data_IF_151682558844
#
_entry.id   IF_151682558844
#
_cell.length_a   1.000
_cell.length_b   1.000
_cell.length_c   1.000
_cell.angle_alpha   90.00
_cell.angle_beta   90.00
_cell.angle_gamma   90.00
#
_symmetry.space_group_name_H-M   'P 1'
#
loop_
_entity.id
_entity.type
_entity.pdbx_description
1 polymer ?
#
# COMPACT_ATOMS: atom_id res chain seq x y z
N UNK A 1 -31.61 -39.07 19.44
CA UNK A 1 -30.67 -37.73 19.04
C UNK A 1 -30.10 -37.19 19.92
N UNK A 2 -28.53 -37.89 19.61
CA UNK A 2 -27.93 -37.03 20.40
C UNK A 2 -27.12 -35.94 19.45
N UNK A 3 -27.66 -34.62 20.37
CA UNK A 3 -27.09 -33.50 20.02
C UNK A 3 -25.52 -33.81 20.19
N UNK A 4 -24.76 -33.63 19.71
CA UNK A 4 -23.14 -33.49 19.49
C UNK A 4 -22.68 -32.20 20.69
N UNK A 5 -22.53 -32.61 21.49
CA UNK A 5 -22.08 -32.07 22.55
C UNK A 5 -21.03 -31.36 22.14
N UNK A 6 -20.67 -29.92 21.75
CA UNK A 6 -19.12 -29.87 20.97
C UNK A 6 -18.52 -29.59 22.46
N UNK A 7 -17.36 -30.30 22.59
CA UNK A 7 -16.31 -30.44 23.54
C UNK A 7 -16.06 -29.25 23.63
N UNK A 8 -15.91 -28.28 24.98
CA UNK A 8 -15.45 -27.15 25.87
C UNK A 8 -14.25 -27.02 25.24
N UNK A 9 -13.44 -28.11 24.98
CA UNK A 9 -11.64 -27.61 24.53
C UNK A 9 -11.41 -27.37 23.34
N UNK A 10 -12.16 -27.29 22.42
CA UNK A 10 -12.21 -27.03 20.88
C UNK A 10 -12.58 -25.50 21.37
N UNK A 11 -13.92 -24.88 22.02
CA UNK A 11 -14.01 -23.44 22.54
C UNK A 11 -12.76 -22.61 22.63
N UNK A 12 -12.03 -23.64 23.50
CA UNK A 12 -10.93 -22.82 24.00
C UNK A 12 -9.61 -22.54 23.25
N UNK A 13 -9.52 -23.68 22.26
CA UNK A 13 -8.29 -23.17 21.15
C UNK A 13 -8.57 -22.09 20.67
N UNK A 14 -9.66 -22.41 19.70
CA UNK A 14 -10.74 -21.30 18.84
C UNK A 14 -10.43 -19.73 19.84
N UNK A 15 -10.74 -19.52 21.08
CA UNK A 15 -10.48 -18.47 21.74
C UNK A 15 -8.71 -17.95 21.61
N UNK A 16 -7.98 -19.00 22.22
CA UNK A 16 -6.48 -18.67 22.17
C UNK A 16 -6.02 -18.53 20.78
N UNK A 17 -6.06 -18.99 19.65
CA UNK A 17 -6.13 -18.69 17.87
C UNK A 17 -6.29 -17.72 17.66
N UNK A 18 -8.09 -16.75 18.23
CA UNK A 18 -8.39 -15.82 17.89
C UNK A 18 -7.44 -14.56 18.68
N UNK A 19 -7.07 -14.73 20.04
CA UNK A 19 -6.16 -13.74 20.98
C UNK A 19 -4.94 -13.73 20.00
N UNK A 20 -4.58 -14.99 19.83
CA UNK A 20 -3.18 -14.87 18.84
C UNK A 20 -3.00 -13.79 18.24
N UNK A 21 -3.49 -13.74 16.80
CA UNK A 21 -4.20 -12.79 16.14
C UNK A 21 -4.50 -11.64 16.32
N UNK A 22 -5.33 -10.89 17.79
CA UNK A 22 -5.38 -10.05 18.28
C UNK A 22 -3.79 -9.60 19.04
N UNK A 23 -3.29 -10.41 19.64
CA UNK A 23 -2.06 -10.17 20.29
C UNK A 23 -0.75 -9.33 19.31
N UNK A 24 -0.89 -10.24 18.25
CA UNK A 24 0.20 -9.48 17.10
C UNK A 24 -0.34 -8.46 16.43
N UNK A 25 -1.56 -8.50 16.18
CA UNK A 25 -1.78 -6.72 15.54
C UNK A 25 -1.87 -5.77 16.68
N UNK A 26 -2.13 -6.01 17.82
CA UNK A 26 -2.11 -4.55 18.93
C UNK A 26 -0.30 -4.54 19.44
N UNK A 27 0.49 -5.60 19.68
CA UNK A 27 2.07 -5.30 19.82
C UNK A 27 2.50 -4.94 18.00
N UNK A 28 1.90 -4.93 17.12
CA UNK A 28 2.42 -4.87 15.92
C UNK A 28 2.10 -3.23 15.80
N UNK A 29 0.97 -2.67 16.35
CA UNK A 29 0.66 -1.61 16.37
C UNK A 29 1.90 -0.42 17.60
N UNK A 30 1.78 -1.06 18.66
CA UNK A 30 2.61 -0.51 19.39
C UNK A 30 3.98 -0.30 19.05
N UNK A 31 4.85 -1.72 18.64
CA UNK A 31 5.87 -1.17 17.79
C UNK A 31 6.25 -0.34 17.12
N UNK A 32 5.08 -0.25 15.80
CA UNK A 32 5.43 0.99 14.81
C UNK A 32 5.05 2.01 14.89
N UNK A 33 4.07 2.29 16.08
CA UNK A 33 3.75 3.53 16.49
C UNK A 33 4.39 4.77 16.45
N UNK A 34 5.81 4.84 17.22
CA UNK A 34 6.63 5.61 16.40
C UNK A 34 7.19 6.14 15.33
N UNK A 35 7.46 5.23 14.73
CA UNK A 35 7.48 5.15 12.79
C UNK A 35 6.20 5.92 12.27
N UNK A 36 5.27 5.60 12.34
CA UNK A 36 3.73 5.91 12.14
C UNK A 36 3.81 7.48 12.20
N UNK A 37 3.75 8.11 13.59
CA UNK A 37 3.81 9.24 14.27
C UNK A 37 4.67 10.54 12.95
N UNK A 38 5.85 9.73 12.97
CA UNK A 38 6.87 10.70 12.33
C UNK A 38 6.37 10.63 10.72
N UNK A 39 5.95 9.54 10.08
CA UNK A 39 5.65 9.51 8.90
C UNK A 39 4.27 9.64 7.83
N UNK A 40 3.58 9.23 8.62
CA UNK A 40 2.07 9.76 8.16
C UNK A 40 1.64 10.35 9.04
N UNK A 41 1.30 10.50 10.54
CA UNK A 41 0.79 11.83 10.75
C UNK A 41 1.79 13.22 11.13
N UNK A 42 2.89 13.22 11.07
CA UNK A 42 3.45 14.81 10.45
C UNK A 42 3.32 14.95 9.22
N UNK A 43 3.12 13.80 7.99
CA UNK A 43 3.14 14.47 6.52
C UNK A 43 1.74 13.87 5.88
N UNK A 44 0.34 14.48 6.59
CA UNK A 44 -0.84 14.34 6.08
C UNK A 44 -1.03 14.80 4.58
N UNK A 45 -1.30 14.18 3.48
CA UNK A 45 -2.05 14.52 2.31
C UNK A 45 -1.43 13.67 0.92
N UNK A 46 -1.09 12.15 0.77
CA UNK A 46 -1.01 11.28 0.36
C UNK A 46 -2.47 10.38 0.43
N UNK A 47 -2.54 9.65 -0.79
CA UNK A 47 -3.68 8.95 -0.15
C UNK A 47 -3.60 7.08 0.08
N UNK A 48 -2.14 6.95 -0.47
CA UNK A 48 -1.64 6.23 0.51
C UNK A 48 -1.22 6.13 2.00
N UNK A 49 -1.21 7.70 2.47
CA UNK A 49 -1.43 7.49 4.15
C UNK A 49 -3.07 7.78 4.62
N UNK A 50 -3.85 7.64 3.99
CA UNK A 50 -5.03 7.55 4.25
C UNK A 50 -5.77 6.13 3.72
N UNK A 51 -5.14 5.42 3.16
CA UNK A 51 -5.31 3.84 3.13
C UNK A 51 -4.38 3.18 4.19
N UNK A 52 -3.51 3.56 4.31
CA UNK A 52 -2.50 3.18 5.71
C UNK A 52 -4.03 3.07 6.65
N UNK A 53 -4.12 4.61 7.32
CA UNK A 53 -5.08 4.56 8.69
C UNK A 53 -5.93 4.00 8.45
N UNK A 54 -6.89 3.37 6.72
CA UNK A 54 -7.74 3.09 7.12
C UNK A 54 -7.72 1.38 7.35
N UNK A 55 -6.94 1.12 6.63
CA UNK A 55 -6.38 -0.39 6.98
C UNK A 55 -6.21 -0.93 8.35
N UNK A 56 -4.93 -0.08 8.80
CA UNK A 56 -4.60 -0.10 10.24
C UNK A 56 -5.62 0.28 11.47
N UNK A 57 -6.75 0.64 11.33
CA UNK A 57 -7.30 1.21 12.80
C UNK A 57 -8.78 0.71 12.40
N UNK A 58 -8.90 0.43 10.79
CA UNK A 58 -10.65 -0.40 11.18
C UNK A 58 -10.08 -2.03 11.95
N UNK A 59 -8.99 -2.42 10.86
CA UNK A 59 -8.85 -3.54 12.27
C UNK A 59 -8.73 -3.68 13.47
N UNK A 60 -8.16 -2.56 13.79
CA UNK A 60 -7.97 -2.01 15.26
C UNK A 60 -9.37 -1.63 15.94
N UNK A 61 -10.29 -1.19 15.65
CA UNK A 61 -11.93 -1.10 16.28
C UNK A 61 -12.84 -2.25 16.10
N UNK A 62 -12.56 -2.63 15.16
CA UNK A 62 -13.11 -3.80 14.88
C UNK A 62 -12.82 -5.23 15.66
N UNK A 63 -11.48 -5.60 16.05
CA UNK A 63 -10.97 -6.65 16.69
C UNK A 63 -11.49 -6.28 18.07
N UNK A 64 -11.38 -4.57 18.50
CA UNK A 64 -11.95 -4.71 19.72
C UNK A 64 -13.52 -5.10 20.10
N UNK A 65 -14.86 -4.73 19.10
CA UNK A 65 -15.55 -4.86 19.18
C UNK A 65 -15.91 -6.79 19.28
N UNK A 66 -15.31 -7.48 18.58
CA UNK A 66 -14.92 -9.08 18.23
C UNK A 66 -14.66 -9.28 19.66
N UNK A 67 -13.34 -9.04 19.95
CA UNK A 67 -12.63 -9.52 21.35
C UNK A 67 -14.10 -9.82 22.12
N UNK A 68 -14.16 -8.60 22.86
CA UNK A 68 -15.68 -8.10 23.15
C UNK A 68 -16.92 -8.95 23.40
N UNK A 69 -17.28 -9.28 22.40
CA UNK A 69 -18.49 -9.70 21.88
C UNK A 69 -18.05 -11.31 22.16
N UNK A 70 -16.94 -12.11 21.97
CA UNK A 70 -16.37 -13.20 22.16
C UNK A 70 -16.11 -14.06 23.84
N UNK A 71 -16.07 -12.52 24.86
CA UNK A 71 -15.38 -13.18 25.93
C UNK A 71 -17.14 -12.34 26.70
N UNK A 72 -17.82 -12.12 26.30
CA UNK A 72 -19.75 -11.53 26.80
C UNK A 72 -20.57 -12.98 26.97
N UNK A 73 -20.99 -13.16 27.89
CA UNK A 73 -21.94 -14.72 27.97
C UNK A 73 -23.35 -14.23 27.61
N UNK A 74 -23.29 -14.87 26.21
CA UNK A 74 -24.69 -14.36 25.98
C UNK A 74 -25.77 -15.60 26.92
N UNK A 75 -26.57 -15.19 27.58
CA UNK A 75 -27.99 -15.67 28.34
C UNK A 75 -28.86 -16.89 27.66
N UNK A 76 -29.30 -16.16 25.94
CA UNK A 76 -30.06 -16.56 25.58
C UNK A 76 -29.84 -16.93 23.84
N UNK A 77 -30.09 -17.50 23.45
CA UNK A 77 -30.07 -17.60 21.58
C UNK A 77 -31.09 -17.23 21.20
N UNK A 78 -32.79 -16.66 21.66
CA UNK A 78 -33.36 -16.06 21.51
C UNK A 78 -32.87 -14.26 21.52
N UNK A 79 -31.86 -13.93 21.97
CA UNK A 79 -31.40 -12.56 21.87
C UNK A 79 -30.88 -12.24 20.31
N UNK A 80 -32.05 -11.36 19.62
CA UNK A 80 -31.51 -11.29 18.96
C UNK A 80 -30.20 -10.22 18.11
N UNK A 81 -29.10 -9.96 19.63
CA UNK A 81 -27.71 -10.15 19.88
C UNK A 81 -26.74 -10.69 19.18
N UNK A 82 -27.22 -12.18 19.04
CA UNK A 82 -26.01 -13.36 18.79
C UNK A 82 -25.81 -13.50 17.13
N UNK A 83 -27.08 -13.01 16.89
CA UNK A 83 -27.21 -13.48 14.82
C UNK A 83 -26.80 -12.05 14.48
N UNK A 84 -26.92 -10.92 15.32
CA UNK A 84 -26.03 -9.47 14.39
C UNK A 84 -24.57 -9.38 15.12
N UNK A 85 -24.12 -10.30 16.06
CA UNK A 85 -22.88 -10.14 16.47
C UNK A 85 -22.16 -11.20 15.37
N UNK A 86 -22.72 -12.02 15.16
CA UNK A 86 -22.13 -13.39 13.88
C UNK A 86 -21.75 -12.26 12.38
N UNK A 87 -23.06 -11.69 12.23
CA UNK A 87 -23.01 -11.01 11.38
C UNK A 87 -22.07 -10.03 11.28
N UNK A 88 -21.94 -8.83 12.44
CA UNK A 88 -20.98 -8.08 12.12
C UNK A 88 -19.73 -8.28 12.53
N UNK A 89 -19.21 -10.13 13.10
CA UNK A 89 -17.91 -10.40 12.80
C UNK A 89 -17.89 -10.60 11.41
N UNK A 90 -18.94 -11.45 10.72
CA UNK A 90 -18.76 -11.94 9.13
C UNK A 90 -18.29 -10.74 8.23
N UNK A 91 -18.85 -9.37 8.73
CA UNK A 91 -19.05 -8.11 7.74
C UNK A 91 -17.99 -7.68 7.78
N UNK A 92 -17.18 -7.71 8.95
CA UNK A 92 -16.17 -6.82 9.50
C UNK A 92 -14.70 -7.60 9.29
N UNK A 93 -14.76 -8.99 8.67
CA UNK A 93 -13.76 -9.71 7.88
C UNK A 93 -13.53 -9.10 6.52
N UNK A 94 -15.06 -9.24 6.34
CA UNK A 94 -15.02 -9.29 4.71
C UNK A 94 -14.46 -7.64 4.47
N UNK A 95 -14.70 -6.75 4.74
CA UNK A 95 -14.73 -5.17 4.44
C UNK A 95 -12.75 -4.96 5.08
N UNK A 96 -12.11 -5.51 6.27
CA UNK A 96 -10.85 -5.61 6.17
C UNK A 96 -9.90 -6.18 5.07
N UNK A 97 -10.56 -7.65 4.25
CA UNK A 97 -9.88 -8.37 3.69
C UNK A 97 -9.95 -7.61 2.29
N UNK A 98 -11.34 -6.54 1.88
CA UNK A 98 -11.30 -6.15 1.10
C UNK A 98 -10.50 -5.00 0.84
N UNK A 99 -10.18 -4.10 1.83
CA UNK A 99 -9.32 -3.01 2.27
C UNK A 99 -7.74 -3.63 1.54
N UNK A 100 -7.51 -5.09 1.92
CA UNK A 100 -6.43 -5.09 1.84
C UNK A 100 -6.08 -5.56 0.42
N UNK A 101 -6.79 -6.00 -0.33
CA UNK A 101 -7.33 -5.97 -1.16
C UNK A 101 -6.88 -5.21 -2.64
N UNK A 102 -7.84 -4.15 -1.97
CA UNK A 102 -7.24 -3.16 -2.72
C UNK A 102 -5.91 -2.28 -2.77
N UNK A 103 -5.22 -2.67 -1.37
CA UNK A 103 -4.08 -1.66 -1.09
C UNK A 103 -3.28 -2.73 -2.06
N UNK A 104 -3.16 -4.18 -2.03
CA UNK A 104 -2.55 -5.14 -2.94
C UNK A 104 -2.85 -4.52 -4.31
N UNK A 105 -3.72 -4.36 -4.79
CA UNK A 105 -4.33 -4.62 -6.09
C UNK A 105 -3.25 -3.12 -6.96
N UNK A 106 -3.36 -1.96 -5.84
CA UNK A 106 -3.15 -0.28 -6.32
C UNK A 106 -1.56 -0.27 -5.91
N UNK A 107 -0.63 -1.19 -5.55
CA UNK A 107 0.81 -1.63 -5.09
C UNK A 107 0.70 -2.46 -6.20
N UNK A 108 0.39 -3.94 -6.71
CA UNK A 108 0.77 -4.07 -8.05
C UNK A 108 0.57 -3.18 -9.12
N UNK A 109 -0.25 -2.43 -9.44
CA UNK A 109 -1.04 -1.63 -10.56
C UNK A 109 0.72 -0.51 -10.44
N UNK A 110 0.87 0.01 -9.24
CA UNK A 110 2.11 0.98 -9.58
C UNK A 110 3.71 0.27 -10.03
N UNK A 111 3.54 -1.26 -9.18
CA UNK A 111 4.88 -1.34 -9.59
C UNK A 111 4.87 -1.96 -11.15
N UNK A 112 3.75 -2.64 -11.98
CA UNK A 112 3.72 -2.88 -13.36
C UNK A 112 3.85 -1.47 -14.53
N UNK A 113 3.92 -0.38 -13.48
CA UNK A 113 3.99 0.98 -14.08
C UNK A 113 2.87 1.62 -15.07
N UNK A 114 1.21 1.05 -14.17
CA UNK A 114 0.58 1.10 -15.41
C UNK A 114 0.07 0.57 -16.24
N UNK A 115 1.24 -0.93 -16.68
CA UNK A 115 0.62 -1.46 -17.80
C UNK A 115 -0.99 -2.01 -17.59
N UNK A 116 -1.25 -2.14 -18.89
CA UNK A 116 -3.07 -2.70 -18.89
C UNK A 116 -3.51 -3.86 -19.30
N UNK A 117 -2.62 -4.66 -19.48
CA UNK A 117 -2.55 -5.90 -19.93
C UNK A 117 -2.55 -6.44 -18.10
N UNK A 118 -1.77 -6.25 -17.24
CA UNK A 118 -1.61 -6.77 -15.69
C UNK A 118 -2.90 -6.67 -14.83
N UNK A 119 -3.04 -5.23 -15.83
CA UNK A 119 -4.50 -4.21 -14.64
C UNK A 119 -5.54 -5.11 -15.23
N UNK A 120 -6.00 -5.23 -16.33
CA UNK A 120 -6.95 -6.22 -16.62
C UNK A 120 -7.62 -7.44 -16.31
N UNK A 121 -5.78 -8.59 -16.47
CA UNK A 121 -5.90 -9.88 -16.14
C UNK A 121 -6.36 -9.58 -14.12
N UNK A 122 -5.74 -8.80 -13.45
CA UNK A 122 -6.25 -8.51 -11.76
C UNK A 122 -7.28 -8.22 -11.91
N UNK A 123 -8.11 -7.01 -12.71
CA UNK A 123 -9.40 -6.98 -12.62
C UNK A 123 -10.62 -8.02 -13.03
N UNK A 124 -10.03 -8.45 -13.99
CA UNK A 124 -11.02 -10.04 -14.42
C UNK A 124 -11.08 -11.22 -13.75
N UNK A 125 -10.02 -11.41 -12.67
CA UNK A 125 -9.66 -12.67 -11.97
C UNK A 125 -10.59 -11.92 -10.80
N UNK A 126 -10.39 -10.57 -9.86
CA UNK A 126 -10.80 -9.78 -9.13
C UNK A 126 -12.48 -10.17 -8.95
N UNK A 127 -12.95 -9.81 -10.53
CA UNK A 127 -14.18 -9.78 -10.59
C UNK A 127 -15.05 -11.34 -10.22
N UNK A 128 -14.34 -12.17 -11.06
CA UNK A 128 -14.71 -13.33 -11.07
C UNK A 128 -14.30 -14.05 -9.64
N UNK A 129 -13.75 -13.35 -8.79
CA UNK A 129 -13.65 -14.27 -7.37
C UNK A 129 -14.50 -13.83 -6.69
N UNK A 130 -14.91 -11.90 -7.24
CA UNK A 130 -15.75 -11.47 -6.21
C UNK A 130 -17.29 -12.09 -6.18
N UNK A 131 -17.72 -12.45 -7.72
CA UNK A 131 -19.12 -13.60 -8.33
C UNK A 131 -19.17 -14.40 -7.41
N UNK A 132 -17.72 -15.31 -7.10
CA UNK A 132 -18.01 -16.38 -6.82
C UNK A 132 -18.16 -16.38 -4.91
N UNK A 133 -17.65 -15.37 -4.62
CA UNK A 133 -17.56 -14.97 -2.97
C UNK A 133 -19.27 -14.43 -2.44
N UNK A 134 -19.48 -13.77 -3.03
CA UNK A 134 -21.03 -12.91 -3.07
C UNK A 134 -22.16 -14.42 -3.65
N UNK A 135 -21.73 -15.41 -4.62
CA UNK A 135 -22.82 -16.30 -4.56
C UNK A 135 -22.70 -17.06 -3.27
N UNK A 136 -21.13 -17.95 -3.13
CA UNK A 136 -21.35 -18.22 -1.33
C UNK A 136 -21.93 -18.03 -0.49
N UNK A 137 -21.32 -17.02 0.07
CA UNK A 137 -21.98 -16.09 0.87
C UNK A 137 -23.90 -16.53 1.05
N UNK A 138 -24.24 -15.59 -0.27
CA UNK A 138 -25.70 -15.45 -0.87
C UNK A 138 -26.40 -17.04 -0.18
N UNK A 139 -25.91 -18.19 -0.50
CA UNK A 139 -26.14 -18.99 0.04
C UNK A 139 -26.06 -20.29 1.08
N UNK A 140 -25.61 -18.85 2.19
CA UNK A 140 -25.38 -19.71 3.68
C UNK A 140 -27.02 -20.39 4.37
N UNK A 141 -27.05 -21.31 5.39
CA UNK A 141 -27.92 -21.52 5.79
C UNK A 141 -27.46 -21.63 7.27
N UNK A 142 -27.91 -20.45 8.27
CA UNK A 142 -27.08 -20.60 9.38
C UNK A 142 -28.55 -20.89 10.12
N UNK A 143 -27.19 -21.84 10.73
CA UNK A 143 -27.40 -22.50 12.05
C UNK A 143 -26.78 -22.34 13.34
N UNK A 144 -27.20 -21.66 14.59
CA UNK A 144 -26.61 -20.83 15.38
C UNK A 144 -26.67 -21.51 16.94
N UNK A 145 -25.31 -21.90 17.33
CA UNK A 145 -25.57 -22.83 18.54
C UNK A 145 -24.90 -22.15 20.12
N UNK A 146 -25.57 -22.04 21.17
CA UNK A 146 -25.02 -21.46 22.23
C UNK A 146 -23.71 -22.48 23.20
N UNK A 147 -22.30 -22.11 23.18
CA UNK A 147 -21.35 -22.82 24.33
C UNK A 147 -20.20 -22.23 24.38
N UNK A 148 -20.54 -21.31 25.83
CA UNK A 148 -20.09 -20.14 26.19
C UNK A 148 -19.28 -18.79 25.42
N UNK A 149 -20.28 -18.40 24.81
CA UNK A 149 -20.09 -17.64 23.77
C UNK A 149 -20.88 -17.44 22.67
N UNK A 150 -21.06 -16.36 21.56
CA UNK A 150 -22.08 -16.62 20.53
C UNK A 150 -21.12 -17.33 19.52
N UNK A 151 -21.14 -18.67 18.76
CA UNK A 151 -20.24 -19.10 18.48
C UNK A 151 -21.28 -20.07 17.15
N UNK A 152 -20.96 -19.73 16.07
CA UNK A 152 -21.98 -19.91 15.29
C UNK A 152 -21.03 -21.51 14.72
N UNK A 153 -21.70 -22.66 15.12
CA UNK A 153 -21.31 -24.24 14.66
C UNK A 153 -22.17 -24.17 13.58
N UNK A 154 -21.57 -23.88 12.11
CA UNK A 154 -21.76 -23.72 11.19
C UNK A 154 -21.92 -25.22 10.51
N UNK A 155 -23.54 -25.33 9.91
CA UNK A 155 -23.54 -26.73 9.05
C UNK A 155 -22.69 -26.92 8.43
N UNK A 156 -22.59 -28.22 7.92
CA UNK A 156 -21.17 -28.50 7.05
C UNK A 156 -21.76 -27.50 5.31
N UNK A 157 -23.07 -27.56 5.60
CA UNK A 157 -23.48 -26.76 4.04
C UNK A 157 -22.52 -25.40 4.23
N UNK A 158 -22.99 -24.69 5.25
CA UNK A 158 -22.68 -23.11 5.26
C UNK A 158 -20.93 -23.25 5.83
N UNK A 159 -20.50 -23.99 6.30
CA UNK A 159 -18.89 -24.19 6.61
C UNK A 159 -18.14 -23.94 4.95
N UNK A 160 -18.89 -24.92 4.03
CA UNK A 160 -18.35 -25.17 2.67
C UNK A 160 -18.63 -23.67 2.02
N UNK A 161 -19.40 -23.29 2.13
CA UNK A 161 -19.80 -21.68 1.80
C UNK A 161 -19.05 -20.32 2.07
N UNK A 162 -18.79 -20.48 3.07
CA UNK A 162 -17.46 -19.77 3.97
C UNK A 162 -15.97 -20.14 3.40
N UNK A 163 -15.86 -21.86 3.37
CA UNK A 163 -14.48 -22.27 2.86
C UNK A 163 -14.30 -21.54 1.37
N UNK A 164 -15.32 -21.26 0.52
CA UNK A 164 -15.40 -21.14 -0.91
C UNK A 164 -14.76 -19.44 -1.01
N UNK A 165 -15.60 -18.79 -0.22
CA UNK A 165 -14.93 -16.99 -0.13
C UNK A 165 -13.63 -17.44 0.80
N UNK A 166 -12.94 -17.75 1.20
CA UNK A 166 -11.65 -17.89 2.07
C UNK A 166 -10.91 -18.49 0.62
N UNK A 167 -10.87 -19.33 0.19
CA UNK A 167 -9.73 -19.89 -1.00
C UNK A 167 -10.09 -18.88 -2.04
N UNK A 168 -10.86 -18.16 -2.76
CA UNK A 168 -11.11 -17.21 -3.53
C UNK A 168 -10.24 -15.97 -2.66
N UNK A 169 -10.52 -15.55 -1.33
CA UNK A 169 -8.94 -14.94 -0.93
C UNK A 169 -7.65 -15.66 -1.17
N UNK A 170 -7.61 -16.73 -1.09
CA UNK A 170 -6.44 -17.38 -1.05
C UNK A 170 -5.46 -17.06 -2.36
N UNK A 171 -6.30 -17.64 -3.42
CA UNK A 171 -6.24 -17.39 -4.35
C UNK A 171 -5.73 -16.09 -4.48
N UNK A 172 -6.31 -14.65 -4.60
CA UNK A 172 -6.03 -13.28 -4.83
C UNK A 172 -4.96 -13.49 -4.59
N UNK A 173 -4.59 -13.67 -2.87
CA UNK A 173 -2.98 -13.70 -2.94
C UNK A 173 -2.01 -14.55 -3.18
N UNK A 174 -2.45 -15.74 -3.80
CA UNK A 174 -1.49 -16.27 -4.67
C UNK A 174 -1.13 -15.43 -5.66
N UNK A 175 -2.08 -15.02 -6.49
CA UNK A 175 -2.11 -14.38 -8.12
C UNK A 175 -1.26 -12.62 -7.36
N UNK A 176 -1.77 -12.17 -6.49
CA UNK A 176 -0.66 -10.97 -6.05
C UNK A 176 0.87 -11.38 -5.70
N UNK A 177 1.11 -11.90 -5.21
CA UNK A 177 2.38 -12.87 -4.56
C UNK A 177 3.25 -13.14 -5.85
N UNK A 178 2.93 -14.19 -6.94
CA UNK A 178 3.23 -14.86 -7.77
C UNK A 178 3.55 -13.70 -8.60
N UNK A 179 2.86 -12.30 -9.02
CA UNK A 179 3.07 -11.35 -10.00
C UNK A 179 4.32 -10.46 -9.40
N UNK A 180 4.41 -10.31 -8.08
CA UNK A 180 5.40 -9.08 -7.49
C UNK A 180 6.65 -10.27 -7.67
N UNK A 181 6.35 -11.79 -7.14
CA UNK A 181 7.85 -12.42 -7.12
C UNK A 181 8.13 -12.60 -8.52
N UNK A 182 7.68 -13.33 -9.45
CA UNK A 182 8.13 -13.08 -11.13
C UNK A 182 8.55 -11.60 -11.37
N UNK A 183 8.43 -10.28 -10.90
CA UNK A 183 8.32 -9.07 -11.38
C UNK A 183 10.11 -8.73 -10.68
N UNK A 184 10.31 -9.45 -9.22
CA UNK A 184 11.21 -9.35 -8.24
C UNK A 184 12.35 -10.17 -8.96
N UNK A 185 11.81 -11.30 -9.65
CA UNK A 185 13.07 -11.82 -10.03
C UNK A 185 13.78 -11.62 -11.28
N UNK A 186 12.42 -11.10 -12.40
CA UNK A 186 12.96 -10.65 -13.99
C UNK A 186 13.84 -9.30 -13.83
N UNK A 187 13.79 -8.70 -12.56
CA UNK A 187 14.13 -7.22 -12.45
C UNK A 187 15.98 -7.55 -11.72
N UNK A 188 16.50 -8.62 -11.78
CA UNK A 188 17.37 -9.07 -10.91
C UNK A 188 18.34 -9.36 -11.41
N UNK A 189 18.25 -9.39 -13.07
CA UNK A 189 19.63 -9.51 -13.79
C UNK A 189 19.61 -7.86 -15.21
N UNK A 190 19.06 -7.09 -14.37
CA UNK A 190 18.81 -6.05 -15.79
C UNK A 190 19.68 -4.53 -15.04
N UNK A 191 19.66 -4.78 -13.78
CA UNK A 191 20.75 -3.64 -13.15
C UNK A 191 22.22 -3.62 -12.60
N UNK A 192 23.02 -3.14 -13.37
CA UNK A 192 24.47 -2.67 -12.58
C UNK A 192 24.22 -2.06 -11.33
N UNK A 193 25.43 -2.50 -10.06
CA UNK A 193 25.34 -2.25 -8.77
C UNK A 193 25.49 -0.48 -8.85
N UNK A 194 24.46 0.04 -8.29
CA UNK A 194 24.41 1.42 -7.91
C UNK A 194 23.56 2.51 -7.61
N UNK A 195 22.30 2.27 -8.40
CA UNK A 195 21.04 3.12 -8.09
C UNK A 195 19.96 2.33 -8.18
N UNK A 196 19.63 1.31 -8.76
CA UNK A 196 18.50 0.60 -9.10
C UNK A 196 18.30 -0.82 -7.73
N UNK A 197 19.19 -0.67 -7.58
CA UNK A 197 19.63 -2.26 -6.41
C UNK A 197 18.56 -1.47 -5.33
N UNK A 198 18.07 -0.34 -4.60
CA UNK A 198 17.44 -0.20 -3.91
C UNK A 198 15.52 -0.64 -4.12
N UNK A 199 15.62 -0.50 -5.65
CA UNK A 199 13.98 -0.74 -6.17
C UNK A 199 14.11 -2.13 -6.43
N UNK A 200 15.36 -3.23 -6.26
CA UNK A 200 14.55 -4.43 -6.51
C UNK A 200 14.88 -4.84 -5.03
N UNK A 201 15.42 -4.44 -4.07
CA UNK A 201 15.41 -4.67 -2.79
C UNK A 201 13.96 -4.47 -2.08
N UNK A 202 13.45 -3.32 -2.38
CA UNK A 202 11.65 -2.91 -2.34
C UNK A 202 10.83 -4.17 -2.76
N UNK A 203 11.26 -5.04 -3.95
CA UNK A 203 10.10 -5.28 -4.55
C UNK A 203 10.37 -7.11 -4.03
N UNK A 204 11.64 -7.22 -3.60
CA UNK A 204 11.76 -8.70 -2.43
C UNK A 204 11.77 -8.51 -1.91
N UNK A 205 11.79 -7.09 -0.77
CA UNK A 205 11.05 -7.14 0.77
C UNK A 205 9.66 -7.13 0.28
N UNK A 206 9.28 -6.57 -0.72
CA UNK A 206 7.65 -6.69 -0.96
C UNK A 206 6.91 -8.19 -1.37
N UNK A 207 7.33 -8.79 -1.75
CA UNK A 207 7.26 -10.46 -2.12
C UNK A 207 7.23 -10.85 -0.65
N UNK A 208 8.14 -10.92 0.11
CA UNK A 208 7.80 -11.80 1.27
C UNK A 208 6.30 -11.55 2.54
N UNK A 209 6.27 -10.42 2.14
CA UNK A 209 5.37 -9.43 2.89
C UNK A 209 4.19 -10.35 2.01
N UNK A 210 3.79 -10.25 1.15
CA UNK A 210 2.67 -10.98 0.12
C UNK A 210 2.74 -12.67 0.54
N UNK A 211 4.16 -13.10 0.41
CA UNK A 211 4.42 -14.82 0.58
C UNK A 211 3.61 -15.29 2.34
N UNK A 212 4.15 -13.93 3.06
CA UNK A 212 3.33 -14.42 4.59
C UNK A 212 2.05 -14.27 4.36
N UNK A 213 2.07 -13.05 3.78
CA UNK A 213 -0.11 -13.59 3.88
C UNK A 213 -0.28 -14.42 3.17
N UNK A 214 -0.16 -15.02 1.85
CA UNK A 214 -1.04 -16.09 1.67
C UNK A 214 -0.03 -17.15 2.25
N UNK A 215 0.70 -17.65 2.80
CA UNK A 215 0.76 -18.55 3.82
C UNK A 215 -0.46 -18.58 5.11
N UNK A 216 -0.51 -17.27 5.36
CA UNK A 216 -1.99 -17.48 6.16
C UNK A 216 -2.93 -17.21 6.00
N UNK A 217 -3.42 -17.28 5.28
CA UNK A 217 -4.61 -17.51 4.37
C UNK A 217 -4.64 -18.73 3.55
N UNK A 218 -3.76 -19.33 3.54
CA UNK A 218 -3.96 -20.90 2.91
C UNK A 218 -4.02 -21.58 4.25
N UNK A 219 -3.02 -21.42 5.16
CA UNK A 219 -3.03 -22.01 7.05
C UNK A 219 -5.11 -21.67 7.34
N UNK A 220 -5.68 -20.83 7.12
CA UNK A 220 -6.62 -20.31 7.54
C UNK A 220 -7.60 -21.23 6.47
N UNK A 221 -7.35 -21.34 5.09
CA UNK A 221 -8.26 -22.22 4.03
C UNK A 221 -8.19 -23.86 4.59
N UNK A 222 -7.02 -24.50 4.70
CA UNK A 222 -6.69 -25.83 4.69
C UNK A 222 -7.69 -26.13 6.98
N UNK A 223 -7.66 -25.21 7.49
CA UNK A 223 -8.94 -25.37 8.76
C UNK A 223 -9.92 -25.52 8.55
N UNK A 224 -10.59 -25.71 6.88
CA UNK A 224 -12.24 -25.64 6.95
C UNK A 224 -12.30 -27.01 6.72
N UNK A 225 -11.07 -27.41 5.96
CA UNK A 225 -10.70 -28.86 5.15
C UNK A 225 -10.60 -29.77 5.99
N UNK A 226 -9.51 -29.73 7.24
CA UNK A 226 -8.51 -31.44 7.94
C UNK A 226 -9.23 -30.88 9.72
N UNK A 227 -9.83 -29.60 9.76
CA UNK A 227 -10.22 -29.22 11.41
C UNK A 227 -11.93 -29.94 11.60
N UNK A 228 -11.59 -30.50 12.86
CA UNK A 228 -13.38 -30.84 13.35
C UNK A 228 -14.25 -29.48 12.99
N UNK A 229 -16.01 -29.70 13.11
CA UNK A 229 -16.93 -28.55 12.93
C UNK A 229 -16.99 -27.09 13.44
N UNK A 230 -16.34 -27.64 14.94
CA UNK A 230 -16.02 -26.41 15.46
C UNK A 230 -15.04 -25.59 15.44
N UNK A 231 -14.02 -26.30 15.10
CA UNK A 231 -12.53 -25.67 14.88
C UNK A 231 -12.42 -24.99 13.31
N UNK A 232 -13.58 -25.07 12.26
CA UNK A 232 -13.72 -24.44 11.10
C UNK A 232 -13.62 -23.34 11.07
N UNK A 233 -12.13 -22.52 10.74
CA UNK A 233 -11.98 -21.24 10.07
C UNK A 233 -11.81 -20.27 11.94
N UNK A 234 -11.28 -21.00 12.67
CA UNK A 234 -10.92 -20.76 13.82
C UNK A 234 -9.40 -19.43 13.44
N UNK A 235 -8.91 -19.64 12.63
CA UNK A 235 -7.48 -19.02 11.72
C UNK A 235 -8.02 -17.71 10.85
N UNK A 236 -9.32 -17.20 10.74
CA UNK A 236 -10.15 -16.42 10.04
C UNK A 236 -9.72 -15.13 10.55
N UNK A 237 -9.74 -15.01 11.93
CA UNK A 237 -8.94 -13.74 12.75
C UNK A 237 -7.32 -13.57 12.65
N UNK A 238 -6.91 -15.03 13.10
CA UNK A 238 -5.51 -14.33 12.75
C UNK A 238 -4.82 -14.51 11.52
N UNK A 239 -5.58 -14.71 10.52
CA UNK A 239 -5.10 -14.46 8.66
C UNK A 239 -5.67 -13.18 8.61
N UNK A 240 -6.49 -12.48 9.18
CA UNK A 240 -7.18 -11.52 9.15
C UNK A 240 -5.59 -10.16 9.39
N UNK A 241 -5.76 -10.56 10.44
CA UNK A 241 -4.65 -9.29 11.43
C UNK A 241 -3.43 -9.85 10.79
N UNK A 242 -3.13 -10.87 10.70
CA UNK A 242 -1.66 -10.78 9.69
C UNK A 242 -1.66 -10.35 8.34
N UNK A 243 -2.52 -9.92 7.92
CA UNK A 243 -2.50 -8.89 6.37
C UNK A 243 -2.71 -8.08 6.20
N UNK A 244 -3.94 -7.36 7.45
CA UNK A 244 -3.30 -5.89 7.96
C UNK A 244 -2.10 -5.81 8.43
N UNK A 245 -1.29 -6.44 9.01
CA UNK A 245 0.02 -6.11 10.07
C UNK A 245 1.06 -6.33 8.66
N UNK A 246 1.30 -7.12 8.22
CA UNK A 246 2.04 -7.06 7.07
C UNK A 246 1.94 -6.50 5.80
N UNK A 247 0.57 -5.60 5.51
CA UNK A 247 0.16 -4.87 4.52
C UNK A 247 0.81 -3.33 5.45
N UNK A 248 0.35 -2.81 6.91
CA UNK A 248 1.18 -1.96 7.41
C UNK A 248 2.73 -1.90 7.21
N UNK A 249 2.91 -2.83 8.13
CA UNK A 249 4.66 -3.15 7.81
C UNK A 249 5.26 -2.58 6.70
N UNK A 250 4.71 -3.04 6.04
CA UNK A 250 4.73 -2.88 4.06
C UNK A 250 4.77 -1.40 4.00
N UNK A 251 3.86 -0.81 4.11
CA UNK A 251 3.67 0.57 3.54
C UNK A 251 4.20 1.47 4.62
N UNK A 252 4.64 1.20 5.71
CA UNK A 252 5.83 2.07 6.77
C UNK A 252 6.92 1.66 6.17
N UNK A 253 7.49 0.55 5.64
CA UNK A 253 8.92 0.65 5.10
C UNK A 253 9.18 1.51 3.68
N UNK A 254 7.75 1.39 3.12
CA UNK A 254 8.00 2.23 1.76
C UNK A 254 8.17 3.58 2.05
N UNK A 255 7.38 3.96 3.18
CA UNK A 255 7.48 5.52 3.56
C UNK A 255 9.19 5.75 3.91
N UNK A 256 9.66 4.78 4.63
CA UNK A 256 10.65 4.90 5.39
C UNK A 256 11.92 5.13 4.18
N UNK A 257 12.29 4.13 3.01
CA UNK A 257 12.80 3.92 1.84
C UNK A 257 12.38 5.81 0.90
N UNK A 258 11.36 5.98 0.96
CA UNK A 258 10.65 7.18 0.22
C UNK A 258 11.42 8.36 0.80
N UNK A 259 11.43 8.35 2.35
CA UNK A 259 11.76 9.98 3.18
C UNK A 259 13.43 9.34 3.43
N UNK A 260 13.90 8.64 3.28
CA UNK A 260 15.68 8.36 3.46
C UNK A 260 16.40 8.61 2.21
N UNK A 261 15.68 8.51 0.90
CA UNK A 261 15.88 8.70 -0.56
C UNK A 261 15.88 10.20 -0.28
N UNK A 262 14.78 11.13 -0.14
CA UNK A 262 14.75 12.65 -0.39
C UNK A 262 15.78 13.45 0.49
N UNK A 263 16.34 12.94 1.73
CA UNK A 263 17.10 13.21 2.53
C UNK A 263 18.39 13.29 1.87
N UNK A 264 18.70 11.83 1.43
CA UNK A 264 20.14 12.03 0.62
C UNK A 264 20.31 12.90 -0.68
N UNK A 265 18.98 13.12 -1.53
CA UNK A 265 19.24 14.01 -2.77
C UNK A 265 19.41 15.56 -1.96
N UNK A 266 18.80 16.03 -1.06
CA UNK A 266 18.94 17.23 -0.08
C UNK A 266 20.14 17.58 0.46
N UNK A 267 20.97 16.38 1.03
CA UNK A 267 22.12 16.35 1.43
C UNK A 267 23.27 16.38 0.56
N UNK A 268 23.41 15.80 -0.23
CA UNK A 268 23.87 15.47 -2.15
C UNK A 268 23.63 16.98 -2.53
N UNK A 269 22.84 17.24 -2.80
CA UNK A 269 22.63 18.61 -3.35
C UNK A 269 23.33 19.67 -2.36
N UNK A 270 23.42 20.21 -1.02
CA UNK A 270 23.56 20.83 0.23
C UNK A 270 25.57 20.48 -0.24
N UNK A 271 25.69 19.20 -0.08
CA UNK A 271 27.21 19.07 -0.67
C UNK A 271 27.64 19.66 -1.96
N UNK A 272 27.17 19.51 -2.88
CA UNK A 272 27.55 19.76 -3.87
C UNK A 272 27.50 21.67 -4.34
N UNK A 273 26.17 22.01 -3.41
CA UNK A 273 26.57 23.27 -3.73
C UNK A 273 27.45 24.23 -2.59
N UNK A 274 28.31 23.04 -1.16
CA UNK A 274 29.40 23.88 -0.87
C UNK A 274 30.50 23.72 -1.79
N UNK A 275 30.55 22.74 -2.38
CA UNK A 275 31.58 22.52 -3.32
C UNK A 275 32.05 23.27 -4.11
N UNK A 276 30.25 24.07 -4.81
CA UNK A 276 30.91 25.00 -6.18
C UNK A 276 30.91 26.17 -5.22
N UNK A 277 30.55 26.48 -4.04
CA UNK A 277 30.78 27.80 -3.47
C UNK A 277 32.24 27.79 -3.03
N UNK A 278 32.67 26.83 -2.71
CA UNK A 278 34.59 26.75 -2.19
C UNK A 278 34.73 27.18 -3.33
N UNK A 279 34.98 26.35 -4.61
CA UNK A 279 35.67 26.37 -5.75
C UNK A 279 35.30 27.83 -6.67
N UNK A 280 33.88 28.53 -6.21
CA UNK A 280 34.49 29.99 -6.56
C UNK A 280 34.87 30.86 -5.87
N UNK A 281 35.81 30.85 -4.89
CA UNK A 281 36.49 31.66 -4.67
C UNK A 281 37.66 32.18 -5.04
N UNK A 282 37.85 33.30 -5.69
CA UNK A 282 39.07 33.68 -6.88
C UNK A 282 39.68 33.46 -7.98
N UNK A 283 39.37 33.45 -8.52
CA UNK A 283 40.11 34.50 -10.21
C UNK A 283 39.63 35.38 -10.70
N UNK A 284 39.37 36.50 -10.12
CA UNK A 284 39.87 37.85 -10.70
C UNK A 284 40.91 38.77 -10.47
N UNK A 285 41.35 38.31 -11.03
CA UNK A 285 42.85 39.24 -11.70
C UNK A 285 43.46 39.15 -12.67
N UNK A 286 42.79 39.30 -13.62
CA UNK A 286 43.54 39.66 -14.97
C UNK A 286 43.66 41.18 -15.41
N UNK A 287 44.64 41.45 -15.72
CA UNK A 287 45.27 43.03 -15.70
C UNK A 287 44.79 43.63 -17.48
N UNK A 288 44.55 44.70 -17.51
CA UNK A 288 44.18 44.97 -18.49
C UNK A 288 46.19 46.28 -18.88
N UNK A 289 46.55 45.76 -20.14
CA UNK A 289 48.01 46.61 -20.46
C UNK A 289 46.98 47.94 -20.83
N UNK A 290 47.59 49.05 -21.01
CA UNK A 290 47.46 50.15 -21.64
C UNK A 290 48.30 50.47 -22.09
N UNK A 291 49.20 51.02 -23.66
CA UNK A 291 50.10 51.57 -24.14
C UNK A 291 49.40 52.85 -24.49
N UNK A 292 51.11 53.42 -24.02
CA UNK A 292 51.26 54.98 -24.09
C UNK A 292 50.22 55.78 -25.07
N UNK A 293 49.67 56.96 -24.58
CA UNK A 293 50.04 58.36 -25.67
C UNK A 293 49.56 59.73 -24.61
N UNK A 294 50.36 60.69 -24.77
CA UNK A 294 50.78 61.99 -24.47
C UNK A 294 49.66 62.85 -24.42
N UNK A 295 49.97 63.60 -23.67
CA UNK A 295 49.58 65.23 -23.31
C UNK A 295 48.11 66.06 -22.97
N UNK A 296 47.86 66.51 -21.87
CA UNK A 296 47.59 68.09 -21.80
C UNK A 296 46.49 68.18 -20.89
N UNK A 297 46.18 68.69 -19.77
CA UNK A 297 45.14 69.25 -18.94
C UNK A 297 44.78 70.81 -19.34
N UNK A 298 43.31 71.69 -18.34
CA UNK A 298 41.88 70.92 -18.43
C UNK A 298 41.10 72.48 -18.79
N UNK A 299 39.83 72.04 -19.40
CA UNK A 299 39.43 73.33 -19.81
C UNK A 299 37.93 72.65 -18.91
N UNK A 300 37.31 73.90 -18.10
CA UNK A 300 36.52 73.92 -17.75
C UNK A 300 34.68 74.11 -18.48
N UNK A 301 33.77 73.81 -17.77
CA UNK A 301 32.03 74.21 -17.92
C UNK A 301 31.14 73.37 -18.23
N UNK A 302 30.41 73.52 -17.31
CA UNK A 302 29.15 73.73 -18.04
C UNK A 302 27.76 72.30 -18.12
N UNK A 303 27.06 71.87 -17.41
CA UNK A 303 25.57 71.94 -17.03
C UNK A 303 24.95 71.61 -18.48
N UNK A 304 24.12 70.50 -18.65
CA UNK A 304 22.48 71.29 -18.84
C UNK A 304 21.68 69.69 -19.03
N UNK A 305 20.90 69.61 -18.24
CA UNK A 305 19.45 68.64 -18.83
C UNK A 305 18.76 68.65 -19.69
N UNK A 306 18.91 67.88 -20.77
CA UNK A 306 17.55 68.23 -21.78
C UNK A 306 17.09 66.65 -21.45
N UNK A 307 14.94 66.58 -21.43
CA UNK A 307 13.89 65.70 -21.09
C UNK A 307 13.72 65.72 -22.87
N UNK A 308 13.57 64.12 -23.11
CA UNK A 308 12.78 63.55 -24.28
C UNK A 308 12.21 62.58 -24.36
N UNK A 309 10.73 62.81 -24.57
CA UNK A 309 9.78 61.70 -24.97
C UNK A 309 9.77 61.49 -26.37
N UNK A 310 9.31 60.23 -26.75
CA UNK A 310 9.28 59.63 -27.39
C UNK A 310 9.10 58.35 -28.56
N UNK A 311 8.74 57.64 -28.43
CA UNK A 311 7.63 56.50 -29.26
C UNK A 311 8.99 56.62 -30.84
N UNK A 312 9.05 54.81 -30.80
CA UNK A 312 9.29 54.73 -32.71
C UNK A 312 10.18 53.10 -32.66
N UNK A 313 8.78 52.08 -33.23
CA UNK A 313 9.32 51.08 -33.31
C UNK A 313 10.84 50.86 -34.19
N UNK A 314 11.55 49.42 -33.88
CA UNK A 314 12.09 48.63 -34.92
C UNK A 314 12.40 47.29 -34.38
N UNK A 315 11.88 46.13 -34.82
CA UNK A 315 12.71 45.22 -35.12
C UNK A 315 13.79 44.42 -34.63
N UNK A 316 13.60 42.94 -34.03
CA UNK A 316 14.43 41.78 -34.72
C UNK A 316 14.68 40.80 -33.04
N UNK A 317 13.77 39.92 -33.41
CA UNK A 317 14.39 38.84 -33.96
C UNK A 317 15.11 37.54 -33.04
N UNK A 318 14.40 36.57 -33.82
CA UNK A 318 15.04 34.89 -33.04
C UNK A 318 14.59 34.59 -31.85
N UNK A 319 14.31 33.23 -31.19
CA UNK A 319 14.34 32.14 -32.16
C UNK A 319 13.37 30.63 -31.12
N UNK A 320 12.74 30.26 -31.44
CA UNK A 320 12.33 28.55 -30.47
C UNK A 320 10.92 28.60 -30.55
N UNK A 321 10.45 28.23 -31.26
CA UNK A 321 9.05 27.91 -30.81
C UNK A 321 8.95 26.19 -31.59
N UNK A 322 8.59 25.19 -30.60
CA UNK A 322 7.62 24.61 -30.60
C UNK A 322 8.08 22.98 -31.91
N UNK A 323 8.70 22.05 -31.25
CA UNK A 323 8.88 20.71 -31.95
C UNK A 323 8.66 20.13 -30.91
N UNK A 324 6.58 20.00 -31.35
CA UNK A 324 6.21 18.37 -30.78
C UNK A 324 4.78 17.88 -31.40
N UNK A 325 4.64 17.56 -32.73
CA UNK A 325 3.91 17.43 -33.44
C UNK A 325 3.93 16.33 -34.88
N UNK A 326 4.32 15.04 -35.15
CA UNK A 326 4.09 14.88 -36.12
C UNK A 326 4.60 13.17 -35.83
N UNK A 327 3.43 12.67 -35.10
CA UNK A 327 2.84 11.35 -35.35
C UNK A 327 1.59 10.61 -34.89
N UNK A 328 0.66 11.31 -36.31
CA UNK A 328 -0.67 10.78 -36.75
C UNK A 328 -0.70 10.82 -37.91
N UNK A 329 -0.94 9.85 -38.76
CA UNK A 329 -1.47 9.42 -39.87
C UNK A 329 -0.89 9.03 -41.30
N UNK A 330 -0.94 7.91 -41.00
CA UNK A 330 -0.28 7.47 -42.70
C UNK A 330 -1.37 5.86 -43.03
N UNK A 331 -2.80 5.81 -43.27
CA UNK A 331 -3.32 4.90 -43.49
C UNK A 331 -3.15 4.66 -45.05
N UNK A 332 -2.63 2.99 -45.11
CA UNK A 332 -2.00 2.95 -46.71
C UNK A 332 -3.13 2.69 -48.10
N UNK A 333 -2.41 2.32 -49.24
CA UNK A 333 -2.73 1.79 -50.22
C UNK A 333 -2.13 0.91 -51.29
N UNK A 334 -2.27 0.17 -51.79
CA UNK A 334 -1.93 -0.75 -53.34
C UNK A 334 -0.06 -0.41 -53.75
N UNK A 335 0.08 -1.83 -53.52
CA UNK A 335 -0.01 -2.67 -54.78
C UNK A 335 0.53 -4.49 -54.78
#
# INVERSE_FOLDING_TARGET
MDGDVIPLSQVYVHNYLHLLGVVILYYDHAATFDEEYWRVWRTPGTGASVLFLVNRYFAFFSNIVITAGNFSSFKTVEACSCAHYAFYRQLSLIVAQVIVAVIQFLRTFALFGRDQRVTIICLSVAAVLLVLSIWAVTGQKSTYTLAQGCHAASSLTSAIHIAVAWEALFAWDLLIFSLTFFKSIKNRGHYPAGRNDLVSLIIRDGAIYFGVMACAQCSNTLTFYFTPPALRGCLSTFASNMSVTMMSRLMLNLHRTATERAGAYDASTAEFGSIVSTNMLFTSRIGTVAMHDSAHVPGDTLWSSVRGESSGSGTAGTSEEYEMRDLRTGKGRAQ
#
